data_IF_554162133993
#
_entry.id   IF_554162133993
#
_cell.length_a   1.000
_cell.length_b   1.000
_cell.length_c   1.000
_cell.angle_alpha   90.00
_cell.angle_beta   90.00
_cell.angle_gamma   90.00
#
_symmetry.space_group_name_H-M   'P 1'
#
loop_
_entity.id
_entity.type
_entity.pdbx_description
1 polymer ?
#
# COMPACT_ATOMS: atom_id res chain seq x y z
N UNK A 1 -12.98 -11.99 -27.63
CA UNK A 1 -11.97 -12.08 -26.53
C UNK A 1 -12.71 -12.06 -25.53
N UNK A 2 -12.43 -12.71 -24.40
CA UNK A 2 -12.79 -13.23 -23.40
C UNK A 2 -12.42 -11.82 -22.11
N UNK A 3 -13.76 -11.55 -21.28
CA UNK A 3 -13.10 -10.24 -20.56
C UNK A 3 -14.44 -10.02 -19.61
N UNK A 4 -14.49 -9.55 -18.65
CA UNK A 4 -15.07 -9.44 -17.01
C UNK A 4 -15.48 -8.51 -16.98
N UNK A 5 -16.78 -8.07 -17.10
CA UNK A 5 -17.17 -6.42 -16.24
C UNK A 5 -17.72 -7.06 -14.90
N UNK A 6 -17.54 -5.60 -14.11
CA UNK A 6 -18.12 -5.96 -12.57
C UNK A 6 -18.42 -4.19 -12.54
N UNK A 7 -19.72 -4.13 -12.32
CA UNK A 7 -20.87 -2.98 -12.04
C UNK A 7 -20.97 -2.73 -10.25
N UNK A 8 -20.57 -2.13 -9.74
CA UNK A 8 -20.45 -1.48 -8.53
C UNK A 8 -21.74 -0.23 -8.22
N UNK A 9 -22.30 -0.56 -7.30
CA UNK A 9 -23.62 0.28 -6.85
C UNK A 9 -23.90 0.04 -5.46
N UNK A 10 -22.96 1.40 -4.73
CA UNK A 10 -23.62 1.19 -3.36
C UNK A 10 -23.11 -0.43 -2.74
N UNK A 11 -23.28 -1.11 -2.13
CA UNK A 11 -22.44 -2.22 -1.51
C UNK A 11 -23.36 -4.08 -2.20
N UNK A 12 -23.84 -3.02 -3.74
CA UNK A 12 -24.44 -4.70 -4.61
C UNK A 12 -23.10 -4.48 -5.96
N UNK A 13 -22.70 -5.64 -6.63
CA UNK A 13 -21.82 -5.61 -7.41
C UNK A 13 -22.48 -6.74 -8.33
N UNK A 14 -22.58 -6.62 -9.47
CA UNK A 14 -22.98 -7.74 -10.66
C UNK A 14 -21.61 -7.81 -11.32
N UNK A 15 -21.40 -9.23 -12.18
CA UNK A 15 -20.67 -9.58 -13.11
C UNK A 15 -21.60 -9.99 -14.50
N UNK A 16 -20.90 -9.32 -15.23
CA UNK A 16 -20.88 -9.77 -16.73
C UNK A 16 -20.02 -10.12 -17.39
N UNK A 17 -19.92 -11.79 -17.84
CA UNK A 17 -18.84 -12.01 -18.47
C UNK A 17 -18.99 -12.60 -20.06
N UNK A 18 -17.96 -11.48 -20.73
CA UNK A 18 -17.90 -11.76 -22.45
C UNK A 18 -17.02 -12.48 -23.06
N UNK A 19 -17.99 -13.92 -23.63
CA UNK A 19 -16.80 -15.02 -23.81
C UNK A 19 -16.83 -15.99 -23.04
N UNK A 20 -15.93 -17.53 -22.98
CA UNK A 20 -15.61 -18.11 -22.42
C UNK A 20 -14.49 -18.43 -21.39
N UNK A 21 -14.78 -18.40 -19.97
CA UNK A 21 -13.66 -18.71 -19.45
C UNK A 21 -13.25 -19.85 -19.00
N UNK A 22 -11.74 -20.44 -19.52
CA UNK A 22 -11.25 -21.60 -20.16
C UNK A 22 -10.11 -21.67 -19.09
N UNK A 23 -9.79 -23.09 -18.78
CA UNK A 23 -8.70 -23.44 -18.03
C UNK A 23 -7.44 -23.08 -18.76
N UNK A 24 -6.24 -22.24 -18.13
CA UNK A 24 -5.14 -22.03 -18.50
C UNK A 24 -5.20 -21.03 -19.37
N UNK A 25 -6.59 -20.02 -19.29
CA UNK A 25 -6.27 -18.93 -19.83
C UNK A 25 -5.83 -17.67 -19.39
N UNK A 26 -5.02 -16.69 -19.65
CA UNK A 26 -3.93 -15.54 -19.29
C UNK A 26 -4.39 -14.26 -19.86
N UNK A 27 -4.03 -13.15 -18.61
CA UNK A 27 -4.82 -12.01 -18.92
C UNK A 27 -6.32 -12.18 -19.30
N UNK A 28 -6.83 -12.66 -18.60
CA UNK A 28 -8.44 -11.98 -18.88
C UNK A 28 -8.74 -10.55 -18.18
N UNK A 29 -9.18 -9.67 -19.11
CA UNK A 29 -8.97 -8.82 -18.09
C UNK A 29 -10.97 -8.19 -17.58
N UNK A 30 -10.33 -7.35 -16.88
CA UNK A 30 -11.30 -7.64 -15.64
C UNK A 30 -11.61 -5.71 -15.84
N UNK A 31 -12.92 -5.36 -16.00
CA UNK A 31 -12.78 -3.65 -16.14
C UNK A 31 -14.33 -3.75 -14.59
N UNK A 32 -13.84 -2.33 -14.43
CA UNK A 32 -14.60 -1.92 -13.14
C UNK A 32 -15.39 -0.88 -13.33
N UNK A 33 -16.87 -0.35 -13.00
CA UNK A 33 -17.49 0.37 -13.13
C UNK A 33 -18.27 0.88 -11.59
N UNK A 34 -17.52 1.73 -11.06
CA UNK A 34 -18.82 2.17 -9.58
C UNK A 34 -19.09 3.49 -9.79
N UNK A 35 -20.30 3.14 -9.27
CA UNK A 35 -21.24 4.63 -8.88
C UNK A 35 -20.54 5.58 -8.07
N UNK A 36 -21.05 6.58 -8.20
CA UNK A 36 -20.35 7.99 -7.67
C UNK A 36 -20.05 7.63 -5.90
N UNK A 37 -20.53 7.00 -5.05
CA UNK A 37 -20.57 6.31 -3.91
C UNK A 37 -18.96 5.66 -3.73
N UNK A 38 -18.76 5.51 -4.52
CA UNK A 38 -17.04 4.82 -4.59
C UNK A 38 -15.83 5.82 -4.85
N UNK A 39 -16.50 7.84 -4.92
CA UNK A 39 -15.50 8.49 -5.83
C UNK A 39 -15.10 9.17 -4.12
N UNK A 40 -13.21 8.72 -4.63
CA UNK A 40 -12.76 8.78 -3.54
C UNK A 40 -11.90 8.04 -2.40
N UNK A 41 -12.40 6.64 -2.66
CA UNK A 41 -12.48 5.72 -1.52
C UNK A 41 -11.16 4.80 -2.83
N UNK A 42 -10.17 4.63 -2.21
CA UNK A 42 -9.33 3.08 -2.42
C UNK A 42 -10.29 2.06 -2.47
N UNK A 43 -10.06 1.76 -3.50
CA UNK A 43 -10.77 0.57 -4.32
C UNK A 43 -9.96 -0.79 -4.13
N UNK A 44 -9.96 -2.14 -3.67
CA UNK A 44 -9.63 -3.23 -3.42
C UNK A 44 -10.46 -4.29 -4.19
N UNK A 45 -10.51 -4.72 -5.43
CA UNK A 45 -10.77 -6.33 -6.23
C UNK A 45 -10.19 -7.55 -5.25
N UNK A 46 -10.73 -7.93 -5.24
CA UNK A 46 -11.35 -9.86 -4.39
C UNK A 46 -11.31 -10.73 -5.32
N UNK A 47 -10.59 -11.86 -6.14
CA UNK A 47 -10.94 -12.57 -6.62
C UNK A 47 -10.80 -14.41 -5.59
N UNK A 48 -11.76 -14.64 -5.98
CA UNK A 48 -12.09 -16.29 -4.92
C UNK A 48 -12.11 -17.02 -5.73
N UNK A 49 -11.31 -18.24 -5.76
CA UNK A 49 -11.75 -19.18 -6.48
C UNK A 49 -11.30 -21.14 -5.66
N UNK A 50 -12.41 -21.06 -5.19
CA UNK A 50 -12.48 -22.20 -4.33
C UNK A 50 -11.84 -21.80 -2.58
N UNK A 51 -10.73 -22.28 -2.57
CA UNK A 51 -10.50 -21.93 -0.86
C UNK A 51 -9.18 -20.98 -1.03
N UNK A 52 -9.10 -20.14 -2.31
CA UNK A 52 -7.98 -19.29 -2.77
C UNK A 52 -8.53 -17.99 -2.87
N UNK A 53 -7.95 -16.87 -2.40
CA UNK A 53 -8.49 -15.58 -2.45
C UNK A 53 -7.54 -14.99 -2.47
N UNK A 54 -6.94 -14.07 -3.74
CA UNK A 54 -6.27 -12.93 -4.05
C UNK A 54 -7.17 -11.18 -3.66
N UNK A 55 -6.50 -10.32 -3.39
CA UNK A 55 -6.52 -9.08 -2.93
C UNK A 55 -5.66 -8.31 -3.90
N UNK A 56 -6.16 -7.46 -4.74
CA UNK A 56 -5.38 -6.34 -5.58
C UNK A 56 -6.49 -4.75 -5.46
N UNK A 57 -4.66 -3.69 -5.03
CA UNK A 57 -5.91 -2.17 -5.18
C UNK A 57 -5.56 -2.26 -6.50
N UNK A 58 -6.97 -1.46 -6.73
CA UNK A 58 -7.60 -0.77 -8.22
C UNK A 58 -6.51 0.59 -8.17
N UNK A 59 -5.60 0.74 -9.20
CA UNK A 59 -5.04 1.96 -9.36
C UNK A 59 -5.61 2.40 -10.58
N UNK A 60 -5.54 3.76 -10.82
CA UNK A 60 -6.32 4.33 -12.34
C UNK A 60 -5.20 3.49 -13.28
N UNK A 61 -5.46 3.67 -14.61
CA UNK A 61 -5.00 3.42 -15.65
C UNK A 61 -4.48 1.98 -15.94
N UNK A 62 -4.24 1.24 -14.61
CA UNK A 62 -3.86 0.02 -14.56
C UNK A 62 -4.70 -1.44 -14.56
N UNK A 63 -4.50 -2.07 -16.00
CA UNK A 63 -5.00 -3.24 -16.52
C UNK A 63 -5.14 -4.37 -15.29
N UNK A 64 -6.38 -4.59 -14.58
CA UNK A 64 -6.67 -5.46 -13.83
C UNK A 64 -6.93 -6.92 -14.66
N UNK A 65 -6.55 -8.08 -14.42
CA UNK A 65 -6.73 -9.11 -14.78
C UNK A 65 -6.58 -10.40 -13.66
N UNK A 66 -7.53 -11.60 -14.38
CA UNK A 66 -8.06 -12.75 -13.56
C UNK A 66 -6.20 -13.23 -12.90
N UNK A 67 -6.41 -13.70 -11.70
CA UNK A 67 -4.97 -14.10 -11.46
C UNK A 67 -5.07 -16.08 -12.09
N UNK A 68 -3.92 -16.09 -12.56
CA UNK A 68 -3.88 -17.44 -12.99
C UNK A 68 -4.62 -18.72 -12.31
N UNK A 69 -4.47 -18.71 -11.17
CA UNK A 69 -4.51 -19.66 -9.89
C UNK A 69 -6.05 -19.93 -9.89
N UNK A 70 -6.93 -18.92 -10.28
CA UNK A 70 -8.48 -18.54 -10.21
C UNK A 70 -8.76 -19.31 -11.80
N UNK A 71 -7.90 -19.55 -12.65
CA UNK A 71 -8.44 -20.37 -13.87
C UNK A 71 -8.04 -21.62 -14.25
N UNK A 72 -8.29 -22.20 -13.09
CA UNK A 72 -8.21 -23.91 -12.99
C UNK A 72 -9.75 -24.63 -13.28
N UNK A 73 -9.91 -25.74 -14.09
CA UNK A 73 -10.69 -26.29 -14.19
C UNK A 73 -11.59 -26.90 -13.26
N UNK A 74 -13.07 -26.28 -13.57
CA UNK A 74 -14.13 -26.76 -12.65
C UNK A 74 -14.16 -25.94 -11.67
N UNK A 75 -13.05 -24.95 -11.52
CA UNK A 75 -12.89 -23.81 -10.66
C UNK A 75 -14.64 -22.84 -10.63
N UNK A 76 -15.20 -22.25 -9.68
CA UNK A 76 -15.85 -21.05 -9.47
C UNK A 76 -15.35 -19.71 -9.60
N UNK A 77 -15.21 -19.12 -10.19
CA UNK A 77 -14.40 -17.84 -10.48
C UNK A 77 -15.73 -16.30 -9.98
N UNK A 78 -15.25 -16.28 -8.50
CA UNK A 78 -16.20 -15.15 -7.83
C UNK A 78 -14.99 -13.71 -7.65
N UNK A 79 -15.81 -12.57 -7.86
CA UNK A 79 -15.25 -11.50 -7.52
C UNK A 79 -16.32 -10.70 -6.50
N UNK A 80 -15.13 -9.75 -5.69
CA UNK A 80 -15.91 -8.77 -4.76
C UNK A 80 -15.27 -7.66 -4.97
N UNK A 81 -15.64 -6.17 -4.46
CA UNK A 81 -15.19 -5.15 -4.42
C UNK A 81 -15.34 -4.35 -2.83
N UNK A 82 -13.66 -4.09 -2.42
CA UNK A 82 -14.07 -3.08 -0.81
C UNK A 82 -13.68 -2.00 -1.26
N UNK A 83 -14.04 -1.15 -0.58
CA UNK A 83 -14.09 0.81 -0.76
C UNK A 83 -13.58 1.00 0.62
N UNK A 84 -12.20 1.69 0.69
CA UNK A 84 -11.17 2.15 1.60
C UNK A 84 -11.49 3.55 1.75
N UNK A 85 -11.76 4.15 2.95
CA UNK A 85 -11.29 5.71 3.26
C UNK A 85 -10.12 6.12 3.56
N UNK A 86 -9.54 7.41 3.30
CA UNK A 86 -8.22 7.73 3.68
C UNK A 86 -7.68 7.41 5.06
N UNK A 87 -8.69 6.64 5.57
CA UNK A 87 -8.18 6.45 7.42
C UNK A 87 -8.14 5.11 7.49
N UNK A 88 -7.92 4.17 6.19
CA UNK A 88 -7.95 3.04 6.06
C UNK A 88 -9.33 2.10 6.98
N UNK A 89 -10.36 2.77 7.06
CA UNK A 89 -11.72 2.38 7.29
C UNK A 89 -12.66 1.65 5.88
N UNK A 90 -13.28 0.31 6.14
CA UNK A 90 -13.87 -0.11 4.95
C UNK A 90 -14.83 0.81 5.41
N UNK A 91 -15.19 1.05 4.11
CA UNK A 91 -16.75 2.04 4.31
C UNK A 91 -17.83 1.15 3.16
N UNK A 92 -17.50 0.64 2.11
CA UNK A 92 -18.09 -0.07 1.24
C UNK A 92 -17.72 -1.46 0.82
N UNK A 93 -18.26 -2.41 1.53
CA UNK A 93 -18.03 -3.70 0.96
C UNK A 93 -19.23 -4.30 0.01
N UNK A 94 -18.72 -5.17 -0.98
CA UNK A 94 -19.89 -5.44 -2.16
C UNK A 94 -19.93 -7.05 -1.66
N UNK A 95 -20.98 -7.75 -1.99
CA UNK A 95 -21.47 -8.97 -2.24
C UNK A 95 -20.70 -9.56 -3.04
N UNK A 96 -20.09 -10.89 -3.05
CA UNK A 96 -19.25 -11.74 -4.03
C UNK A 96 -20.02 -12.36 -5.11
N UNK A 97 -19.84 -12.11 -6.16
CA UNK A 97 -20.29 -12.32 -7.56
C UNK A 97 -19.97 -13.35 -8.14
N UNK A 98 -20.33 -14.42 -8.12
CA UNK A 98 -20.32 -15.19 -9.45
C UNK A 98 -20.03 -14.55 -10.78
N UNK A 99 -19.03 -14.66 -11.40
CA UNK A 99 -18.68 -14.59 -12.78
C UNK A 99 -18.69 -15.73 -14.05
N UNK A 100 -17.85 -16.44 -13.48
CA UNK A 100 -18.06 -17.78 -14.65
C UNK A 100 -17.62 -19.19 -13.67
N UNK A 101 -18.20 -19.71 -14.49
CA UNK A 101 -17.72 -21.48 -14.16
C UNK A 101 -16.44 -21.29 -15.61
N UNK A 102 -15.25 -21.89 -14.74
CA UNK A 102 -13.84 -22.38 -15.76
C UNK A 102 -13.88 -23.52 -16.62
N UNK A 103 -14.34 -23.30 -17.97
CA UNK A 103 -14.45 -24.57 -18.40
C UNK A 103 -13.15 -25.36 -18.67
N UNK A 104 -13.41 -26.45 -18.82
CA UNK A 104 -11.91 -27.68 -19.47
C UNK A 104 -11.34 -27.16 -20.74
N UNK A 105 -9.91 -27.26 -20.75
CA UNK A 105 -9.46 -26.95 -21.72
C UNK A 105 -8.80 -27.67 -23.11
N UNK A 106 -8.91 -27.66 -24.11
CA UNK A 106 -8.06 -28.58 -24.93
C UNK A 106 -6.54 -29.00 -24.75
N UNK A 107 -6.14 -27.72 -24.58
CA UNK A 107 -4.71 -28.11 -24.21
C UNK A 107 -4.22 -27.25 -22.87
N UNK A 108 -3.56 -28.19 -22.16
CA UNK A 108 -2.54 -27.71 -21.13
C UNK A 108 -2.07 -26.70 -21.27
N UNK A 109 -2.43 -25.20 -20.53
CA UNK A 109 -1.58 -24.30 -21.11
C UNK A 109 -0.12 -24.11 -20.66
N UNK A 110 0.83 -23.55 -21.51
CA UNK A 110 2.22 -23.71 -20.41
C UNK A 110 2.17 -22.35 -19.39
N UNK A 111 2.75 -23.11 -18.14
CA UNK A 111 2.65 -22.18 -17.31
C UNK A 111 2.61 -20.61 -17.20
N UNK A 112 2.09 -19.85 -16.59
CA UNK A 112 1.85 -18.29 -17.18
C UNK A 112 2.84 -17.60 -16.75
N UNK A 113 3.32 -16.45 -17.15
CA UNK A 113 4.17 -15.69 -16.41
C UNK A 113 3.96 -15.42 -14.62
N UNK A 114 4.54 -15.16 -13.75
CA UNK A 114 4.50 -15.28 -12.63
C UNK A 114 3.13 -14.54 -11.97
N UNK A 115 1.83 -14.85 -10.91
CA UNK A 115 0.92 -13.59 -10.86
C UNK A 115 1.92 -12.63 -10.18
N UNK A 116 0.49 -11.70 -10.32
CA UNK A 116 0.74 -10.25 -9.84
C UNK A 116 0.75 -10.54 -8.19
N UNK A 117 1.95 -9.93 -8.14
CA UNK A 117 2.16 -9.99 -6.23
C UNK A 117 0.71 -9.78 -5.61
N UNK A 118 0.50 -10.25 -4.51
CA UNK A 118 -0.55 -10.42 -3.49
C UNK A 118 -0.19 -9.14 -2.67
N UNK A 119 -1.47 -8.70 -2.62
CA UNK A 119 -1.26 -7.01 -1.51
C UNK A 119 -0.38 -6.85 -0.39
N UNK A 120 -0.52 -8.78 0.17
CA UNK A 120 0.07 -8.83 1.41
C UNK A 120 1.77 -8.83 1.14
N UNK A 121 2.04 -9.45 -0.09
CA UNK A 121 3.53 -9.62 -0.72
C UNK A 121 3.97 -7.67 -0.59
N UNK A 122 3.20 -7.48 -1.51
CA UNK A 122 3.48 -5.44 -1.71
C UNK A 122 3.90 -5.28 -0.18
N UNK A 123 2.78 -5.20 0.66
CA UNK A 123 2.87 -4.78 1.91
C UNK A 123 4.35 -5.46 2.98
N UNK A 124 4.80 -6.59 2.89
CA UNK A 124 5.50 -7.37 3.44
C UNK A 124 6.97 -6.41 2.88
N UNK A 125 7.41 -6.53 1.65
CA UNK A 125 7.86 -5.74 0.52
C UNK A 125 8.57 -4.44 1.07
N UNK A 126 7.25 -3.62 1.14
CA UNK A 126 6.77 -2.58 1.59
C UNK A 126 7.23 -2.36 2.72
N UNK A 127 7.05 -2.96 4.12
CA UNK A 127 7.35 -3.05 5.17
C UNK A 127 8.74 -3.49 5.70
N UNK A 128 9.29 -4.19 4.94
CA UNK A 128 10.77 -4.65 4.93
C UNK A 128 11.13 -3.60 4.73
N UNK A 129 11.66 -2.65 2.97
CA UNK A 129 12.08 -1.86 2.83
C UNK A 129 11.97 -0.37 3.72
N UNK A 130 10.57 -0.26 4.82
CA UNK A 130 10.36 1.10 5.63
C UNK A 130 11.36 0.45 6.88
N UNK A 131 11.60 -0.85 7.16
CA UNK A 131 12.53 -0.68 7.87
C UNK A 131 14.06 -1.22 8.15
N UNK A 132 14.65 -1.26 6.78
CA UNK A 132 15.67 -1.16 6.33
C UNK A 132 15.99 0.66 6.07
N UNK A 133 14.91 1.45 6.00
CA UNK A 133 15.10 2.86 6.06
C UNK A 133 15.02 3.24 7.24
N UNK A 134 14.49 3.01 8.70
CA UNK A 134 14.57 3.26 9.76
C UNK A 134 15.88 2.67 10.41
N UNK A 135 16.46 1.08 10.09
CA UNK A 135 17.56 1.12 10.78
C UNK A 135 19.03 2.20 10.03
N UNK A 136 18.69 2.62 9.06
CA UNK A 136 19.58 3.33 8.26
C UNK A 136 19.69 4.98 8.52
N UNK A 137 18.72 4.90 9.64
CA UNK A 137 18.49 6.22 10.09
C UNK A 137 19.58 6.43 11.59
N UNK A 138 20.21 7.51 11.65
CA UNK A 138 21.06 7.92 12.51
C UNK A 138 20.75 7.55 14.07
N UNK A 139 21.37 7.00 14.85
CA UNK A 139 20.48 6.76 16.22
C UNK A 139 20.11 8.25 16.63
N UNK A 140 18.94 8.40 16.80
CA UNK A 140 18.34 9.53 17.51
C UNK A 140 18.88 9.82 18.40
N UNK A 141 19.15 8.75 19.39
CA UNK A 141 19.61 9.16 20.87
C UNK A 141 20.98 9.15 20.68
N UNK A 142 22.16 9.29 19.70
CA UNK A 142 23.51 9.75 19.49
C UNK A 142 23.22 11.21 18.94
N UNK A 143 22.35 11.17 18.27
CA UNK A 143 22.31 13.11 18.03
C UNK A 143 21.88 13.75 18.79
N UNK A 144 20.56 13.34 19.76
CA UNK A 144 20.12 13.91 21.17
C UNK A 144 21.41 13.96 22.30
N UNK A 145 22.06 13.18 22.28
CA UNK A 145 23.43 13.09 23.08
C UNK A 145 24.72 14.24 22.83
N UNK A 146 24.86 14.30 21.20
CA UNK A 146 25.68 15.13 20.62
C UNK A 146 25.14 16.43 20.96
N UNK A 147 23.47 16.96 20.88
CA UNK A 147 22.95 18.16 20.60
C UNK A 147 22.90 18.86 22.44
N UNK A 148 23.26 17.85 23.32
CA UNK A 148 23.31 18.12 24.77
C UNK A 148 24.43 18.52 25.28
N UNK A 149 25.50 17.78 24.84
CA UNK A 149 26.77 17.95 24.46
C UNK A 149 27.35 19.53 24.08
N UNK A 150 26.79 19.55 22.99
CA UNK A 150 26.80 20.92 22.44
C UNK A 150 26.11 21.95 23.14
N UNK A 151 24.89 21.92 23.81
CA UNK A 151 24.05 22.90 25.04
C UNK A 151 25.35 23.08 25.95
N UNK A 152 25.50 22.29 26.73
CA UNK A 152 26.70 22.42 27.98
C UNK A 152 27.28 23.43 27.28
N UNK A 153 28.47 23.06 26.32
CA UNK A 153 29.23 23.27 25.97
C UNK A 153 29.31 24.91 25.70
N UNK A 154 27.89 25.35 24.62
CA UNK A 154 27.94 26.36 24.68
C UNK A 154 27.57 27.52 26.07
N UNK A 155 26.90 26.62 27.15
CA UNK A 155 26.53 27.03 28.24
C UNK A 155 27.45 27.51 29.35
N UNK A 156 28.72 26.37 29.09
CA UNK A 156 29.76 27.05 29.73
C UNK A 156 30.61 28.22 29.17
N UNK A 157 30.50 28.49 27.95
CA UNK A 157 31.52 29.37 27.33
C UNK A 157 30.43 30.74 27.26
N UNK A 158 29.34 30.83 27.34
CA UNK A 158 28.92 31.82 27.90
C UNK A 158 28.56 32.26 29.24
N UNK A 159 28.75 31.46 30.23
CA UNK A 159 29.27 31.83 31.65
C UNK A 159 30.87 32.25 31.74
N UNK A 160 31.91 31.73 30.78
CA UNK A 160 33.22 31.91 30.75
C UNK A 160 33.08 33.45 30.20
N UNK A 161 32.61 33.91 29.42
CA UNK A 161 32.35 34.88 28.77
C UNK A 161 31.80 36.46 29.51
N UNK A 162 30.71 35.54 30.66
CA UNK A 162 30.13 37.07 31.12
C UNK A 162 30.86 37.37 32.24
N UNK A 163 31.63 36.50 32.97
CA UNK A 163 33.15 36.37 34.04
C UNK A 163 33.70 37.05 33.56
N UNK A 164 34.47 37.07 32.24
CA UNK A 164 35.43 37.86 31.51
C UNK A 164 35.07 39.74 31.45
N UNK A 165 33.65 39.40 31.01
CA UNK A 165 32.80 40.95 30.59
C UNK A 165 32.95 41.67 32.00
N UNK A 166 32.56 40.65 33.38
CA UNK A 166 32.22 41.50 34.37
C UNK A 166 33.81 41.84 35.12
N UNK A 167 34.44 40.93 35.11
CA UNK A 167 35.83 41.54 35.44
C UNK A 167 36.32 42.68 34.54
N UNK A 168 35.98 42.56 32.77
CA UNK A 168 36.79 44.05 32.49
C UNK A 168 36.08 45.38 32.70
N UNK A 169 34.85 45.11 32.96
CA UNK A 169 34.09 45.83 34.06
C UNK A 169 34.49 46.78 34.68
N UNK A 170 34.70 45.28 35.72
CA UNK A 170 35.28 46.00 37.03
C UNK A 170 36.96 46.39 36.98
N UNK A 171 37.54 46.28 36.00
CA UNK A 171 38.98 46.90 35.70
C UNK A 171 38.38 48.24 34.91
N UNK A 172 37.52 48.49 33.98
CA UNK A 172 37.45 49.62 33.72
C UNK A 172 37.19 50.69 34.60
N UNK A 173 36.57 50.23 35.50
CA UNK A 173 35.54 51.47 36.65
C UNK A 173 36.96 51.74 37.82
N UNK A 174 37.80 50.86 38.24
CA UNK A 174 39.53 50.99 38.97
C UNK A 174 39.98 51.87 37.69
N UNK A 175 40.34 52.14 36.73
CA UNK A 175 41.07 52.89 35.94
C UNK A 175 40.46 54.45 35.99
N UNK A 176 39.43 54.64 36.48
CA UNK A 176 38.58 55.82 35.95
C UNK A 176 38.33 56.78 37.52
N UNK A 177 39.12 55.65 38.08
CA UNK A 177 39.30 56.62 39.64
C UNK A 177 40.43 57.30 40.00
#
# INVERSE_FOLDING_TARGET
MTSIQILAQGAAAWGKTEGIVTAGAVGIPVTLQCSRDWDGLRKIIKFRCGEVEYQFEVVEGTAITVPWDCLLEGRRLEIALDGWDSAGTLRIPTNWVCCAMVQPSGTQGTEPPAPPQLLTQQLLEWAESTQEQLDRLPDITETEKKLEDLRQNVASQAAGLQEKVQLASQAAREAST
#
